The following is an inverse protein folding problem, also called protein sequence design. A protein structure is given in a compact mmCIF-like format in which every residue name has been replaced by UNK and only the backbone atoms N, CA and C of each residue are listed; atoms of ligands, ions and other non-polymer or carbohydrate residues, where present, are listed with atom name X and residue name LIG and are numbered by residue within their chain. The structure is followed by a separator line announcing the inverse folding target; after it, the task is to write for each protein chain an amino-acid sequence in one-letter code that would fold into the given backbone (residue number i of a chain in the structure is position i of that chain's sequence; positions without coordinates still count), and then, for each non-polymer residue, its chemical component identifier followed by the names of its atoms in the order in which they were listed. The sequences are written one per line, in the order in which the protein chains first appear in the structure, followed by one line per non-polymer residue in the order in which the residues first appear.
data_IF_435545851193
#
_entry.id   IF_435545851193
#
_cell.length_a   1.000
_cell.length_b   1.000
_cell.length_c   1.000
_cell.angle_alpha   90.00
_cell.angle_beta   90.00
_cell.angle_gamma   90.00
#
_symmetry.space_group_name_H-M   'P 1'
#
loop_
_entity.id
_entity.type
_entity.pdbx_description
1 polymer ?
#
# COMPACT_ATOMS: atom_id res chain seq x y z
N UNK A 1 -38.41 -29.45 -8.06
CA UNK A 1 -38.12 -28.48 -9.00
C UNK A 1 -36.80 -27.39 -9.34
N UNK A 2 -36.59 -27.98 -10.39
CA UNK A 2 -35.05 -27.38 -10.46
C UNK A 2 -35.70 -26.73 -12.14
N UNK A 3 -35.00 -25.38 -11.23
CA UNK A 3 -35.40 -24.02 -12.05
C UNK A 3 -34.31 -24.38 -13.69
N UNK A 4 -34.47 -25.17 -14.33
CA UNK A 4 -33.91 -25.35 -15.74
C UNK A 4 -34.02 -24.14 -16.52
N UNK A 5 -33.18 -23.18 -16.48
CA UNK A 5 -33.48 -21.76 -16.99
C UNK A 5 -32.44 -22.27 -18.35
N UNK A 6 -33.58 -21.89 -19.37
CA UNK A 6 -32.97 -22.58 -20.74
C UNK A 6 -32.92 -21.28 -21.71
N UNK A 7 -31.26 -21.22 -21.20
CA UNK A 7 -30.38 -19.84 -21.39
C UNK A 7 -30.20 -19.81 -22.97
N UNK A 8 -30.25 -19.27 -23.74
CA UNK A 8 -29.81 -19.19 -24.93
C UNK A 8 -28.49 -19.17 -25.34
N UNK A 9 -27.81 -19.73 -26.31
CA UNK A 9 -26.29 -20.06 -26.58
C UNK A 9 -25.70 -18.78 -26.71
N UNK A 10 -26.22 -17.87 -27.55
CA UNK A 10 -25.97 -15.78 -27.17
C UNK A 10 -25.80 -15.49 -25.85
N UNK A 11 -26.86 -15.54 -24.82
CA UNK A 11 -26.81 -15.05 -23.77
C UNK A 11 -26.05 -15.91 -22.80
N UNK A 12 -25.97 -17.28 -23.22
CA UNK A 12 -24.33 -17.77 -21.95
C UNK A 12 -22.84 -17.23 -22.37
N UNK A 13 -22.50 -16.46 -23.78
CA UNK A 13 -21.61 -16.09 -24.20
C UNK A 13 -21.70 -14.83 -23.25
N UNK A 14 -22.64 -13.98 -23.52
CA UNK A 14 -22.94 -12.67 -23.02
C UNK A 14 -22.12 -12.49 -21.22
N UNK A 15 -23.29 -13.34 -20.34
CA UNK A 15 -23.07 -13.70 -19.06
C UNK A 15 -21.82 -14.08 -18.65
N UNK A 16 -20.92 -15.08 -20.00
CA UNK A 16 -19.73 -15.55 -19.50
C UNK A 16 -18.63 -14.04 -19.56
N UNK A 17 -18.68 -13.35 -20.32
CA UNK A 17 -17.78 -11.80 -20.87
C UNK A 17 -17.97 -11.21 -19.55
N UNK A 18 -19.16 -11.34 -18.85
CA UNK A 18 -19.32 -10.35 -18.22
C UNK A 18 -19.07 -10.16 -16.51
N UNK A 19 -19.14 -12.00 -16.53
CA UNK A 19 -18.47 -12.78 -15.21
C UNK A 19 -16.84 -12.45 -15.26
N UNK A 20 -16.26 -12.65 -16.15
CA UNK A 20 -14.89 -12.47 -16.90
C UNK A 20 -14.40 -10.97 -16.56
N UNK A 21 -14.78 -10.26 -16.55
CA UNK A 21 -14.75 -8.98 -16.08
C UNK A 21 -14.89 -8.05 -15.31
N UNK A 22 -15.85 -8.83 -14.21
CA UNK A 22 -15.83 -8.48 -12.84
C UNK A 22 -15.17 -9.65 -12.06
N UNK A 23 -14.79 -10.63 -12.39
CA UNK A 23 -13.94 -10.85 -12.15
C UNK A 23 -12.56 -10.47 -12.01
N UNK A 24 -12.07 -9.98 -13.16
CA UNK A 24 -10.63 -9.02 -13.24
C UNK A 24 -10.84 -7.40 -12.31
N UNK A 25 -11.57 -7.13 -12.28
CA UNK A 25 -12.01 -5.96 -11.37
C UNK A 25 -12.11 -5.97 -10.14
N UNK A 26 -12.56 -7.35 -9.76
CA UNK A 26 -12.77 -7.74 -8.10
C UNK A 26 -11.29 -8.13 -7.81
N UNK A 27 -9.98 -8.84 -8.47
CA UNK A 27 -8.62 -9.15 -8.40
C UNK A 27 -8.11 -7.73 -8.30
N UNK A 28 -8.13 -6.95 -8.98
CA UNK A 28 -7.51 -5.77 -9.20
C UNK A 28 -7.89 -4.53 -7.42
N UNK A 29 -9.55 -4.73 -7.66
CA UNK A 29 -9.81 -4.15 -5.94
C UNK A 29 -8.78 -4.92 -4.74
N UNK A 30 -9.18 -5.82 -5.15
CA UNK A 30 -8.68 -6.77 -3.65
C UNK A 30 -6.66 -6.65 -3.49
N UNK A 31 -6.32 -6.17 -5.11
CA UNK A 31 -4.71 -6.39 -4.63
C UNK A 31 -4.94 -4.75 -4.18
N UNK A 32 -5.50 -3.86 -4.82
CA UNK A 32 -4.90 -2.16 -4.14
C UNK A 32 -5.51 -2.38 -2.75
N UNK A 33 -6.59 -2.81 -2.13
CA UNK A 33 -6.82 -3.21 -0.92
C UNK A 33 -6.30 -3.43 -0.05
N UNK A 34 -5.52 -4.98 -0.26
CA UNK A 34 -4.79 -5.60 0.37
C UNK A 34 -3.34 -4.52 0.20
N UNK A 35 -3.14 -3.83 -0.70
CA UNK A 35 -1.57 -2.98 -0.52
C UNK A 35 -1.96 -1.87 0.53
N UNK A 36 -3.26 -1.39 0.68
CA UNK A 36 -3.46 0.04 1.61
C UNK A 36 -3.94 -0.63 3.09
N UNK A 37 -3.85 -1.94 2.93
CA UNK A 37 -3.96 -2.40 4.40
C UNK A 37 -2.86 -2.45 5.26
N UNK A 38 -1.96 -2.70 4.41
CA UNK A 38 -0.10 -3.18 4.69
C UNK A 38 0.46 -1.87 5.45
N UNK A 39 -0.32 -0.90 4.43
CA UNK A 39 0.49 0.34 4.38
C UNK A 39 -0.61 0.67 5.72
N UNK A 40 -1.83 1.27 6.24
CA UNK A 40 -2.12 1.40 7.23
C UNK A 40 -1.58 0.34 8.58
N UNK A 41 -1.30 -0.85 8.14
CA UNK A 41 -0.74 -1.61 9.48
C UNK A 41 0.90 -1.04 9.53
N UNK A 42 1.63 -0.59 8.56
CA UNK A 42 3.04 0.43 9.18
C UNK A 42 2.79 1.53 10.24
N UNK A 43 1.90 1.89 9.48
CA UNK A 43 1.85 3.63 10.19
C UNK A 43 1.01 3.22 11.71
N UNK A 44 0.45 2.28 12.07
CA UNK A 44 0.53 1.89 13.08
C UNK A 44 1.33 1.55 13.68
N UNK A 45 2.06 0.95 13.77
CA UNK A 45 3.69 0.15 14.25
C UNK A 45 4.45 1.59 14.27
N UNK A 46 4.60 2.78 13.21
CA UNK A 46 5.04 3.58 13.60
C UNK A 46 4.56 4.63 15.08
N UNK A 47 3.26 4.64 14.81
CA UNK A 47 2.24 5.46 15.78
C UNK A 47 2.97 4.96 17.23
N UNK A 48 2.96 3.46 17.46
CA UNK A 48 3.12 2.88 18.53
C UNK A 48 4.78 2.72 19.55
N UNK A 49 5.91 3.38 18.31
CA UNK A 49 6.97 3.44 18.48
C UNK A 49 7.07 4.61 18.98
N UNK A 50 6.57 5.65 18.36
CA UNK A 50 6.53 7.29 18.85
C UNK A 50 5.55 7.36 19.87
N UNK A 51 4.31 6.58 20.48
CA UNK A 51 3.67 6.64 21.56
C UNK A 51 4.87 6.34 22.92
N UNK A 52 5.70 4.92 22.40
CA UNK A 52 6.69 4.35 23.82
C UNK A 52 7.76 5.56 23.81
N UNK A 53 8.27 6.29 23.01
CA UNK A 53 9.04 7.11 22.82
C UNK A 53 8.94 8.14 23.65
N UNK A 54 7.89 8.85 23.61
CA UNK A 54 7.26 9.92 23.80
C UNK A 54 7.23 9.61 25.51
N UNK A 55 6.32 8.84 25.80
CA UNK A 55 5.97 8.40 26.99
C UNK A 55 6.90 7.91 27.86
N UNK A 56 8.18 7.83 27.29
CA UNK A 56 9.47 7.53 27.80
C UNK A 56 10.22 8.57 28.51
N UNK A 57 10.37 9.55 27.62
CA UNK A 57 10.83 10.90 27.45
C UNK A 57 10.00 11.49 28.71
N UNK A 58 8.86 11.55 28.44
CA UNK A 58 7.72 12.57 29.87
C UNK A 58 7.87 11.79 30.98
N UNK A 59 8.23 10.32 30.98
CA UNK A 59 8.20 9.64 32.17
C UNK A 59 9.60 10.38 33.01
N UNK A 60 10.79 10.23 32.10
CA UNK A 60 12.14 10.73 32.34
C UNK A 60 11.83 11.87 33.05
N UNK A 61 11.52 13.05 32.20
CA UNK A 61 11.30 14.52 32.68
C UNK A 61 10.37 14.34 33.91
N UNK A 62 9.35 13.96 34.50
CA UNK A 62 8.43 13.72 35.13
C UNK A 62 9.64 13.36 36.56
N UNK A 63 10.19 11.95 36.36
CA UNK A 63 10.92 11.57 37.39
C UNK A 63 11.89 12.68 37.67
N UNK A 64 12.45 13.26 37.24
CA UNK A 64 13.28 14.33 37.46
C UNK A 64 12.67 15.48 37.95
N UNK A 65 11.61 16.36 37.36
CA UNK A 65 11.13 17.19 38.52
C UNK A 65 10.11 16.91 39.22
N UNK A 66 9.59 15.79 39.99
CA UNK A 66 8.94 15.54 40.94
C UNK A 66 9.85 14.83 42.30
N UNK A 67 11.09 13.98 42.42
CA UNK A 67 11.70 13.35 42.81
C UNK A 67 13.16 14.25 43.39
N UNK A 68 13.16 14.96 42.24
CA UNK A 68 14.61 15.73 42.46
C UNK A 68 15.97 15.26 43.60
N UNK A 69 16.07 14.32 43.08
CA UNK A 69 16.91 13.02 43.70
C UNK A 69 18.50 12.36 42.82
N UNK A 70 19.62 12.20 43.39
CA UNK A 70 20.27 11.81 42.69
C UNK A 70 19.86 10.37 41.50
N UNK A 71 18.99 10.09 42.35
CA UNK A 71 18.24 8.55 41.81
C UNK A 71 17.51 8.95 40.61
N UNK A 72 16.50 9.95 40.72
CA UNK A 72 16.06 10.30 39.60
C UNK A 72 16.83 11.22 38.45
N UNK A 73 17.97 12.09 38.99
CA UNK A 73 18.86 12.28 37.71
C UNK A 73 18.87 11.14 37.06
N UNK A 74 19.84 10.12 37.77
CA UNK A 74 20.03 8.79 36.68
C UNK A 74 19.08 8.15 35.78
N UNK A 75 18.09 8.06 36.48
CA UNK A 75 17.00 7.35 35.54
C UNK A 75 16.33 8.17 34.12
N UNK A 76 16.15 9.49 34.60
CA UNK A 76 15.79 10.78 33.19
C UNK A 76 17.03 10.54 32.40
N UNK A 77 18.38 10.75 33.06
CA UNK A 77 19.61 10.34 31.90
C UNK A 77 19.23 9.03 31.21
N UNK A 78 18.78 8.11 31.55
CA UNK A 78 18.45 6.99 30.77
C UNK A 78 17.22 6.47 30.20
N UNK A 79 16.42 7.04 30.92
CA UNK A 79 14.95 7.28 30.20
C UNK A 79 15.08 8.46 28.66
N UNK A 80 15.23 8.96 28.81
CA UNK A 80 15.32 10.20 28.11
C UNK A 80 16.09 9.90 26.61
N UNK A 81 17.27 9.47 26.48
CA UNK A 81 18.29 8.95 25.98
C UNK A 81 17.51 7.36 25.07
N UNK A 82 16.66 6.73 25.51
CA UNK A 82 16.51 5.34 25.41
C UNK A 82 15.11 5.95 24.57
N UNK A 83 14.01 6.65 24.62
CA UNK A 83 12.85 6.98 24.22
C UNK A 83 13.69 7.82 23.07
N UNK A 84 14.38 8.69 23.27
CA UNK A 84 14.73 8.87 21.36
C UNK A 84 15.11 8.29 20.73
N UNK A 85 16.08 7.30 21.34
CA UNK A 85 16.75 6.12 20.40
C UNK A 85 15.44 5.10 19.93
N UNK A 86 14.09 4.34 20.42
CA UNK A 86 13.42 3.77 20.30
C UNK A 86 12.69 4.88 19.29
N UNK A 87 12.29 6.47 18.98
CA UNK A 87 12.21 6.80 18.64
C UNK A 87 12.37 7.00 17.06
N UNK A 88 13.84 7.02 17.14
CA UNK A 88 14.76 7.53 15.82
C UNK A 88 14.87 6.05 15.02
N UNK A 89 14.70 4.78 15.48
CA UNK A 89 15.05 3.47 15.06
C UNK A 89 13.30 3.37 14.50
N UNK A 90 11.83 3.42 15.46
CA UNK A 90 10.79 3.59 14.74
C UNK A 90 10.63 4.11 13.35
N UNK A 91 11.09 5.71 13.40
CA UNK A 91 10.88 6.55 12.33
C UNK A 91 11.82 6.13 10.80
N UNK A 92 13.37 5.50 11.30
CA UNK A 92 14.15 4.52 9.88
C UNK A 92 13.21 3.65 9.40
N UNK A 93 12.81 2.90 10.36
CA UNK A 93 12.00 1.77 9.68
C UNK A 93 10.71 1.68 9.02
N UNK A 94 10.07 2.87 9.22
CA UNK A 94 8.51 3.50 8.91
C UNK A 94 9.23 4.12 7.30
N UNK A 95 10.29 5.04 7.38
CA UNK A 95 10.40 5.35 5.75
C UNK A 95 10.76 4.44 5.35
N UNK A 96 11.97 3.50 5.46
CA UNK A 96 12.47 2.21 4.71
C UNK A 96 11.30 1.84 4.31
N UNK A 97 10.24 1.35 4.73
CA UNK A 97 8.91 0.57 4.52
C UNK A 97 8.48 1.23 3.32
N UNK A 98 8.11 2.70 3.70
CA UNK A 98 7.28 3.25 3.07
C UNK A 98 7.76 3.43 1.40
N UNK A 99 9.13 3.68 1.51
CA UNK A 99 9.94 3.81 0.04
C UNK A 99 9.93 2.37 -0.52
N UNK A 100 9.65 1.45 -0.04
CA UNK A 100 9.70 0.06 -0.47
C UNK A 100 7.92 -0.01 -1.17
N UNK A 101 7.12 0.28 -0.70
CA UNK A 101 5.81 -0.24 -1.28
C UNK A 101 6.08 1.21 -2.00
N UNK A 102 6.25 2.46 -1.78
CA UNK A 102 6.22 3.31 -3.23
C UNK A 102 7.01 2.85 -4.53
N UNK A 103 7.63 2.35 -4.39
CA UNK A 103 8.40 1.61 -5.70
C UNK A 103 7.19 0.61 -6.11
N UNK A 104 6.78 -0.32 -5.81
CA UNK A 104 5.96 -1.47 -5.86
C UNK A 104 4.41 -0.85 -6.35
N UNK A 105 4.12 0.58 -5.87
CA UNK A 105 2.96 1.06 -6.34
C UNK A 105 3.26 1.74 -7.96
N UNK A 106 4.65 2.31 -7.84
CA UNK A 106 4.70 3.17 -9.26
C UNK A 106 5.30 2.04 -10.41
N UNK A 107 5.55 0.70 -10.09
CA UNK A 107 5.70 -0.35 -10.89
C UNK A 107 4.15 -1.52 -10.81
N UNK A 108 3.09 -0.57 -10.49
CA UNK A 108 2.09 -1.32 -11.12
C UNK A 108 0.91 -0.55 -12.00
N UNK A 109 1.52 -0.56 -13.32
CA UNK A 109 0.79 0.07 -14.02
C UNK A 109 -0.34 -1.06 -14.58
N UNK A 110 -1.67 -0.54 -14.46
CA UNK A 110 -3.21 -1.25 -14.55
C UNK A 110 -2.84 -1.70 -15.62
N UNK A 111 -3.53 -3.10 -15.92
CA UNK A 111 -3.22 -3.64 -16.70
C UNK A 111 -4.41 -3.85 -18.07
N UNK A 112 -5.41 -2.66 -17.76
CA UNK A 112 -6.21 -1.78 -18.37
C UNK A 112 -5.63 -0.97 -19.26
N UNK A 113 -4.65 0.04 -18.52
CA UNK A 113 -4.37 0.88 -18.76
C UNK A 113 -2.78 0.65 -20.38
N UNK A 114 -2.18 -0.88 -19.91
CA UNK A 114 -1.21 -1.33 -20.26
C UNK A 114 -2.07 -2.15 -21.88
N UNK A 115 -3.12 -2.31 -21.72
CA UNK A 115 -3.47 -3.15 -23.00
C UNK A 115 -4.39 -1.99 -24.04
N UNK A 116 -4.88 -0.42 -23.41
CA UNK A 116 -4.80 0.91 -24.43
C UNK A 116 -3.80 0.79 -25.14
N UNK A 117 -2.43 1.10 -24.33
CA UNK A 117 -1.56 1.76 -24.88
C UNK A 117 -0.91 0.76 -26.13
N UNK A 118 -0.59 -0.70 -25.20
CA UNK A 118 -0.45 -1.44 -26.49
C UNK A 118 -1.47 -1.34 -28.02
N UNK A 119 -2.90 -1.77 -27.37
CA UNK A 119 -3.87 -1.59 -28.89
C UNK A 119 -3.82 -0.01 -29.80
N UNK A 120 -3.22 1.04 -28.92
CA UNK A 120 -2.88 2.35 -29.82
C UNK A 120 -1.61 1.91 -30.58
N UNK A 121 -0.23 1.26 -30.00
CA UNK A 121 0.79 1.03 -30.41
C UNK A 121 0.35 0.41 -31.83
N UNK A 122 -0.53 -0.72 -31.86
CA UNK A 122 -0.89 -1.62 -32.86
C UNK A 122 -1.03 -1.09 -34.03
N UNK A 123 -2.31 -0.15 -33.55
CA UNK A 123 -3.32 0.64 -34.38
C UNK A 123 -2.61 0.82 -34.79
N UNK A 124 -1.16 2.03 -34.30
CA UNK A 124 -0.35 3.28 -35.33
C UNK A 124 0.27 2.41 -36.17
N UNK A 125 1.05 1.26 -35.64
CA UNK A 125 1.91 0.62 -36.47
C UNK A 125 1.14 -0.42 -37.68
N UNK A 126 -0.37 -0.83 -37.90
CA UNK A 126 -1.00 -0.90 -38.77
C UNK A 126 -1.54 0.13 -39.63
N UNK A 127 -1.53 1.55 -39.13
CA UNK A 127 -1.98 2.69 -40.11
C UNK A 127 -0.42 3.07 -40.44
N UNK A 128 0.71 2.53 -40.30
CA UNK A 128 1.75 3.42 -40.98
C UNK A 128 2.29 2.51 -41.97
N UNK A 129 1.75 0.79 -41.72
CA UNK A 129 2.51 0.08 -42.59
C UNK A 129 1.15 0.39 -43.90
N UNK A 130 -0.44 0.80 -43.56
CA UNK A 130 -1.06 0.67 -44.73
C UNK A 130 -0.28 2.02 -45.70
N UNK A 131 0.07 3.01 -44.96
CA UNK A 131 0.16 4.13 -45.45
C UNK A 131 1.89 4.24 -46.20
N UNK A 132 2.61 3.14 -46.53
CA UNK A 132 3.58 2.67 -46.77
C UNK A 132 3.48 1.59 -48.14
N UNK A 133 2.70 0.90 -48.00
CA UNK A 133 1.90 -0.08 -48.43
C UNK A 133 1.24 0.80 -50.07
N UNK A 134 0.56 1.66 -49.90
CA UNK A 134 -0.08 2.72 -51.01
C UNK A 134 0.91 4.26 -51.44
N UNK A 135 1.98 3.79 -51.20
CA UNK A 135 3.11 4.94 -52.02
C UNK A 135 4.17 3.85 -52.80
#
# INVERSE_FOLDING_TARGET
MEYNIYMSPEFKDEVKRDLKIKEKANVEIKDTLAIERTSFANERTFLAYMRTALSLIVAGFSLHQFFKSDISMWLAGILIPAGLYIGYKGYLKFVKKRALIKRKRDAYVPAKQMLALLKAEKAQAEAEEKIKMNL
#
